data_IF_486511230059
#
_entry.id   IF_486511230059
#
_cell.length_a   1.000
_cell.length_b   1.000
_cell.length_c   1.000
_cell.angle_alpha   90.00
_cell.angle_beta   90.00
_cell.angle_gamma   90.00
#
_symmetry.space_group_name_H-M   'P 1'
#
loop_
_entity.id
_entity.type
_entity.pdbx_description
1 polymer ?
#
# COMPACT_ATOMS: atom_id res chain seq x y z
N UNK A 1 3.56 -0.78 13.44
CA UNK A 1 3.08 -0.81 12.47
C UNK A 1 3.84 -0.49 11.03
N UNK A 2 4.63 -1.57 10.42
CA UNK A 2 5.44 -1.14 8.80
C UNK A 2 4.26 -0.81 7.71
N UNK A 3 5.08 -0.56 6.87
CA UNK A 3 4.21 -0.08 5.63
C UNK A 3 3.82 -1.36 5.10
N UNK A 4 4.90 -2.93 4.82
CA UNK A 4 4.69 -4.31 4.64
C UNK A 4 3.59 -4.67 5.45
N UNK A 5 3.46 -4.59 6.80
CA UNK A 5 2.51 -5.05 7.44
C UNK A 5 0.69 -4.51 6.77
N UNK A 6 0.73 -2.80 6.77
CA UNK A 6 -0.16 -2.70 6.60
C UNK A 6 -0.84 -2.76 5.32
N UNK A 7 -0.12 -3.05 4.10
CA UNK A 7 -0.12 -3.74 2.74
C UNK A 7 -1.40 -5.13 3.18
N UNK A 8 -0.25 -5.32 4.28
CA UNK A 8 -0.77 -7.42 4.10
C UNK A 8 -2.21 -7.07 5.02
N UNK A 9 -2.20 -6.68 5.73
CA UNK A 9 -3.43 -6.16 6.59
C UNK A 9 -4.51 -5.77 5.74
N UNK A 10 -4.97 -5.11 4.89
CA UNK A 10 -5.09 -4.05 3.70
C UNK A 10 -5.75 -5.82 2.49
N UNK A 11 -4.50 -6.16 2.47
CA UNK A 11 -4.70 -7.53 1.64
C UNK A 11 -6.19 -8.28 2.33
N UNK A 12 -5.72 -8.65 3.28
CA UNK A 12 -6.63 -9.69 4.58
C UNK A 12 -7.79 -8.75 4.04
N UNK A 13 -8.22 -7.98 4.30
CA UNK A 13 -9.61 -6.60 4.44
C UNK A 13 -9.85 -6.69 3.26
N UNK A 14 -9.53 -6.91 1.96
CA UNK A 14 -10.26 -7.14 0.56
C UNK A 14 -9.95 -8.47 -0.06
N UNK A 15 -9.95 -9.21 1.44
CA UNK A 15 -10.20 -11.00 0.63
C UNK A 15 -9.01 -10.99 -0.40
N UNK A 16 -7.97 -10.75 -0.90
CA UNK A 16 -6.99 -10.78 -1.56
C UNK A 16 -5.38 -11.32 -1.24
N UNK A 17 -5.21 -12.20 -2.14
CA UNK A 17 -3.62 -12.35 -2.04
C UNK A 17 -2.82 -11.31 -2.13
N UNK A 18 -1.93 -11.72 -2.06
CA UNK A 18 -0.30 -10.16 -1.86
C UNK A 18 -0.22 -10.96 -3.68
N UNK A 19 -0.15 -11.80 -4.12
CA UNK A 19 -0.32 -12.51 -5.67
C UNK A 19 -0.70 -11.77 -6.96
N UNK A 20 -2.17 -11.47 -5.76
CA UNK A 20 -3.33 -11.01 -6.66
C UNK A 20 -3.07 -9.49 -6.68
N UNK A 21 -2.75 -8.78 -5.51
CA UNK A 21 -2.39 -7.46 -5.59
C UNK A 21 -1.52 -6.76 -6.53
N UNK A 22 -0.33 -7.80 -6.78
CA UNK A 22 0.72 -7.92 -7.53
C UNK A 22 0.85 -7.49 -9.10
N UNK A 23 -0.54 -8.39 -9.99
CA UNK A 23 -1.40 -8.51 -10.55
C UNK A 23 -2.25 -7.48 -10.79
N UNK A 24 -2.76 -6.92 -9.89
CA UNK A 24 -3.64 -6.22 -10.65
C UNK A 24 -2.46 -4.70 -10.41
N UNK A 25 -1.59 -4.68 -9.61
CA UNK A 25 -0.48 -3.39 -10.32
C UNK A 25 0.41 -3.23 -11.24
N UNK A 26 0.32 -4.95 -12.14
CA UNK A 26 0.85 -4.94 -13.33
C UNK A 26 2.26 -5.21 -13.11
N UNK A 27 2.63 -5.90 -11.36
CA UNK A 27 3.66 -6.37 -11.33
C UNK A 27 3.63 -8.10 -11.61
N UNK A 28 4.79 -8.98 -11.58
CA UNK A 28 5.44 -9.94 -10.88
C UNK A 28 5.41 -10.51 -9.71
N UNK A 29 3.99 -11.38 -8.92
CA UNK A 29 4.16 -11.26 -7.49
C UNK A 29 6.02 -11.45 -6.93
N UNK A 30 6.98 -12.35 -7.90
CA UNK A 30 7.99 -11.97 -7.18
C UNK A 30 9.15 -10.11 -6.75
N UNK A 31 8.28 -10.06 -8.27
CA UNK A 31 9.04 -8.56 -7.54
C UNK A 31 8.53 -7.77 -6.81
N UNK A 32 6.88 -8.07 -6.64
CA UNK A 32 5.93 -7.16 -5.21
C UNK A 32 6.34 -8.21 -3.96
N UNK A 33 6.87 -9.11 -4.22
CA UNK A 33 7.68 -9.70 -2.62
C UNK A 33 9.00 -9.28 -2.39
N UNK A 34 9.90 -8.89 -3.00
CA UNK A 34 11.19 -8.53 -3.15
C UNK A 34 10.88 -7.43 -2.38
N UNK A 35 9.88 -6.26 -3.12
CA UNK A 35 9.83 -4.97 -2.51
C UNK A 35 9.22 -4.57 -1.06
N UNK A 36 8.13 -6.12 -0.68
CA UNK A 36 7.68 -6.27 0.56
C UNK A 36 8.76 -6.48 1.52
N UNK A 37 9.88 -7.47 1.25
CA UNK A 37 10.43 -7.32 1.86
C UNK A 37 11.70 -6.38 2.21
N UNK A 38 12.09 -5.42 1.31
CA UNK A 38 12.90 -4.02 1.35
C UNK A 38 12.29 -2.71 1.85
N UNK A 39 10.46 -3.23 2.10
CA UNK A 39 9.76 -1.97 2.67
C UNK A 39 10.20 -0.76 1.80
N UNK A 40 10.44 -0.83 0.40
CA UNK A 40 10.78 0.09 -0.29
C UNK A 40 9.45 0.80 -1.42
N UNK A 41 8.24 1.25 -0.22
CA UNK A 41 7.05 1.96 -1.45
C UNK A 41 7.06 3.18 -1.12
N UNK A 42 7.18 3.46 -2.41
CA UNK A 42 6.63 5.25 -2.27
C UNK A 42 5.21 5.26 -2.40
N UNK A 43 4.84 6.54 -2.00
CA UNK A 43 3.44 7.23 -1.79
C UNK A 43 2.60 6.52 -3.03
N UNK A 44 3.42 6.81 -4.12
CA UNK A 44 2.61 6.70 -5.39
C UNK A 44 2.33 5.11 -5.07
N UNK A 45 3.21 4.30 -4.79
CA UNK A 45 2.79 3.00 -5.01
C UNK A 45 1.37 2.73 -3.99
N UNK A 46 1.20 3.72 -2.83
CA UNK A 46 0.74 3.21 -1.82
C UNK A 46 -0.95 3.75 -2.49
N UNK A 47 -0.93 4.97 -2.61
CA UNK A 47 -2.25 5.65 -4.01
C UNK A 47 -2.88 3.87 -4.61
N UNK A 48 -1.52 3.47 -5.41
CA UNK A 48 -2.27 2.72 -6.65
C UNK A 48 -3.09 1.36 -5.61
N UNK A 49 -1.72 0.85 -4.69
CA UNK A 49 -2.33 0.15 -3.71
C UNK A 49 -3.75 -0.15 -3.47
N UNK A 50 -3.82 1.55 -3.16
CA UNK A 50 -5.71 1.75 -2.62
C UNK A 50 -6.73 1.52 -3.84
N UNK A 51 -5.72 2.06 -5.05
CA UNK A 51 -6.93 2.69 -5.82
C UNK A 51 -7.81 1.15 -6.59
N UNK A 52 -6.14 0.39 -6.92
CA UNK A 52 -6.79 -1.39 -6.98
C UNK A 52 -7.59 -2.31 -6.16
N UNK A 53 -7.92 -1.71 -5.33
CA UNK A 53 -8.43 -2.33 -3.88
C UNK A 53 -9.72 -1.78 -3.50
N UNK A 54 -9.85 -0.62 -4.17
CA UNK A 54 -10.94 -0.10 -4.16
C UNK A 54 -10.87 0.76 -2.00
N UNK A 55 -9.86 1.57 -1.67
CA UNK A 55 -9.68 1.62 -0.52
C UNK A 55 -9.16 2.95 -0.95
N UNK A 56 -9.02 4.08 0.00
CA UNK A 56 -8.59 5.06 0.12
C UNK A 56 -7.14 5.53 0.86
N UNK A 57 -6.31 6.06 0.44
CA UNK A 57 -4.90 6.35 0.89
C UNK A 57 -5.03 7.58 1.23
N UNK A 58 -5.25 8.49 2.74
CA UNK A 58 -4.84 10.29 3.01
C UNK A 58 -3.36 9.93 3.72
N UNK A 59 -2.69 10.93 3.39
CA UNK A 59 -1.24 11.27 3.71
C UNK A 59 -1.25 12.48 4.02
N UNK A 60 -1.63 13.27 5.82
CA UNK A 60 -1.49 14.18 6.24
C UNK A 60 -0.63 15.08 6.71
N UNK A 61 0.10 15.77 6.70
CA UNK A 61 0.92 16.47 7.70
C UNK A 61 0.20 17.51 8.30
N UNK A 62 0.24 16.72 9.85
CA UNK A 62 -0.81 17.93 10.83
C UNK A 62 0.38 18.81 11.55
N UNK A 63 -0.08 20.01 11.31
CA UNK A 63 0.91 21.44 11.96
C UNK A 63 0.46 21.41 13.68
N UNK A 64 1.08 21.85 14.32
CA UNK A 64 0.76 22.28 15.76
C UNK A 64 -0.43 22.91 16.23
N UNK A 65 -0.41 23.82 14.96
CA UNK A 65 -1.86 24.94 14.72
C UNK A 65 -3.34 24.27 14.46
N UNK A 66 -3.33 23.00 13.92
CA UNK A 66 -3.78 21.80 13.59
C UNK A 66 -4.12 22.01 12.36
N UNK A 67 -3.51 22.83 11.07
CA UNK A 67 -3.84 22.94 10.02
C UNK A 67 -3.16 21.72 9.40
N UNK A 68 -3.92 21.46 8.13
CA UNK A 68 -3.84 19.80 7.26
C UNK A 68 -3.15 20.54 6.09
N UNK A 69 -2.00 19.65 5.63
CA UNK A 69 -1.16 19.86 4.47
C UNK A 69 -1.21 18.68 3.84
#
# INVERSE_FOLDING_TARGET
>A
MTIAEQIKVLCVRCSVSEAELARRLGKSPQSFNSKMKRESFTVDDLDKIAEVLGAQFSREFILANGEKI
#
